data_IF_231932295569
#
_entry.id   IF_231932295569
#
_cell.length_a   1.000
_cell.length_b   1.000
_cell.length_c   1.000
_cell.angle_alpha   90.00
_cell.angle_beta   90.00
_cell.angle_gamma   90.00
#
_symmetry.space_group_name_H-M   'P 1'
#
loop_
_entity.id
_entity.type
_entity.pdbx_description
1 polymer ?
#
# COMPACT_ATOMS: atom_id res chain seq x y z
N UNK A 1 11.86 -1.45 -2.44
CA UNK A 1 10.69 -1.51 -2.28
C UNK A 1 10.54 -0.25 -1.58
N UNK A 2 9.52 0.60 -2.48
CA UNK A 2 9.32 1.59 -1.91
C UNK A 2 7.50 2.22 -2.10
N UNK A 3 7.57 2.68 -1.04
CA UNK A 3 6.31 3.54 -0.75
C UNK A 3 6.21 4.90 -1.06
N UNK A 4 4.51 4.94 -1.88
CA UNK A 4 4.72 6.80 -2.36
C UNK A 4 4.70 7.92 -1.06
N UNK A 5 5.07 8.76 -1.75
CA UNK A 5 4.89 9.60 -0.34
C UNK A 5 4.57 10.75 -1.04
N UNK A 6 4.02 12.20 -0.59
CA UNK A 6 3.23 13.07 -0.71
C UNK A 6 3.83 13.67 -2.27
N UNK A 7 5.00 13.81 -2.48
CA UNK A 7 5.72 13.89 -3.68
C UNK A 7 5.31 13.28 -4.86
N UNK A 8 5.02 11.91 -4.35
CA UNK A 8 4.77 10.99 -5.81
C UNK A 8 2.96 11.13 -6.24
N UNK A 9 1.97 12.26 -5.79
CA UNK A 9 1.12 12.73 -6.08
C UNK A 9 1.04 13.74 -7.40
N UNK A 10 0.83 13.11 -8.47
CA UNK A 10 0.89 13.68 -9.79
C UNK A 10 -0.73 14.10 -10.22
N UNK A 11 -1.61 14.49 -9.45
CA UNK A 11 -2.73 14.69 -10.05
C UNK A 11 -3.79 13.92 -10.45
N UNK A 12 -3.18 12.66 -10.21
CA UNK A 12 -3.99 11.43 -11.01
C UNK A 12 -4.23 10.40 -9.99
N UNK A 13 -4.09 10.65 -8.85
CA UNK A 13 -3.75 9.26 -7.70
C UNK A 13 -2.67 8.45 -7.71
N UNK A 14 -1.64 8.89 -8.30
CA UNK A 14 -0.25 8.71 -8.10
C UNK A 14 -0.14 7.20 -9.35
N UNK A 15 -0.30 7.96 -10.39
CA UNK A 15 0.02 7.19 -11.60
C UNK A 15 1.25 6.88 -12.19
N UNK A 16 2.32 7.83 -12.46
CA UNK A 16 3.52 7.62 -12.69
C UNK A 16 3.90 6.77 -11.61
N UNK A 17 3.98 6.72 -10.28
CA UNK A 17 4.42 5.87 -9.02
C UNK A 17 3.98 4.34 -9.38
N UNK A 18 2.58 4.17 -9.99
CA UNK A 18 2.24 3.12 -10.34
C UNK A 18 2.41 2.41 -11.40
N UNK A 19 2.06 3.14 -12.45
CA UNK A 19 3.04 2.57 -13.42
C UNK A 19 4.43 2.56 -13.78
N UNK A 20 5.32 3.29 -12.57
CA UNK A 20 6.72 2.35 -12.80
C UNK A 20 7.14 1.38 -11.89
N UNK A 21 6.98 1.40 -10.68
CA UNK A 21 7.34 1.02 -9.43
C UNK A 21 6.33 -0.11 -9.39
N UNK A 22 6.68 -1.46 -9.17
CA UNK A 22 6.33 -2.95 -9.17
C UNK A 22 6.44 -3.42 -7.93
N UNK A 23 5.23 -3.71 -7.23
CA UNK A 23 5.77 -3.95 -5.37
C UNK A 23 4.64 -5.62 -5.46
N UNK A 24 5.15 -6.07 -3.96
CA UNK A 24 4.67 -7.40 -4.21
C UNK A 24 2.81 -7.56 -3.82
N UNK A 25 2.52 -8.36 -5.03
CA UNK A 25 0.63 -8.12 -4.99
C UNK A 25 0.31 -8.32 -3.64
N UNK A 26 -0.94 -7.41 -3.03
CA UNK A 26 -1.55 -7.16 -2.23
C UNK A 26 -3.09 -7.58 -2.24
N UNK A 27 -3.24 -8.06 -3.82
CA UNK A 27 -4.98 -8.62 -3.57
C UNK A 27 -5.77 -7.25 -4.53
N UNK A 28 -5.47 -5.89 -4.24
CA UNK A 28 -6.31 -4.98 -4.60
C UNK A 28 -5.83 -4.28 -6.09
N UNK A 29 -4.95 -4.72 -6.47
CA UNK A 29 -4.45 -4.16 -8.13
C UNK A 29 -3.43 -2.85 -7.73
N UNK A 30 -2.91 -2.61 -6.57
CA UNK A 30 -2.29 -1.45 -5.89
C UNK A 30 -0.84 -1.83 -5.78
N UNK A 31 -0.17 -0.60 -5.83
CA UNK A 31 1.31 -0.89 -5.41
C UNK A 31 1.87 -0.12 -4.22
N UNK A 32 0.86 0.79 -3.88
CA UNK A 32 0.66 1.86 -2.31
C UNK A 32 1.30 1.25 -0.99
N UNK A 33 0.55 -0.07 -1.51
CA UNK A 33 0.61 -0.61 0.18
C UNK A 33 0.72 -2.39 0.40
N UNK A 34 1.55 -3.27 0.71
CA UNK A 34 2.84 -4.30 0.30
C UNK A 34 2.79 -4.76 1.73
N UNK A 35 3.16 -5.82 2.10
CA UNK A 35 3.99 -6.52 2.67
C UNK A 35 4.17 -8.02 2.23
N UNK A 36 6.24 -8.39 2.66
CA UNK A 36 6.61 -9.46 2.37
C UNK A 36 7.83 -9.80 3.21
N UNK A 37 8.21 -11.02 3.07
CA UNK A 37 8.90 -11.59 4.01
C UNK A 37 10.65 -11.61 3.78
N UNK A 38 11.46 -11.20 4.88
CA UNK A 38 12.62 -11.42 5.16
C UNK A 38 13.35 -11.65 5.90
N UNK A 39 13.89 -13.13 5.74
CA UNK A 39 14.16 -13.80 7.12
C UNK A 39 12.97 -14.21 7.97
N UNK A 40 13.06 -13.97 9.33
CA UNK A 40 12.22 -13.93 9.88
C UNK A 40 11.06 -12.13 10.58
N UNK A 41 11.55 -11.86 9.49
CA UNK A 41 11.46 -10.53 9.49
C UNK A 41 9.67 -10.13 8.64
N UNK A 42 8.81 -10.05 8.63
CA UNK A 42 7.52 -9.37 8.15
C UNK A 42 7.44 -7.62 7.76
N UNK A 43 8.05 -7.37 6.40
CA UNK A 43 8.26 -6.30 6.62
C UNK A 43 6.27 -5.11 6.19
N UNK A 44 6.00 -4.67 6.36
CA UNK A 44 4.58 -3.91 6.12
C UNK A 44 5.32 -2.49 5.66
N UNK A 45 4.71 -2.27 4.16
CA UNK A 45 5.00 -0.81 3.54
C UNK A 45 3.25 0.01 3.68
N UNK A 46 2.95 0.85 4.09
CA UNK A 46 1.25 1.71 4.27
C UNK A 46 1.85 3.14 3.52
N UNK A 47 0.91 3.50 2.87
CA UNK A 47 0.71 4.71 2.27
C UNK A 47 0.00 5.42 3.25
N UNK A 48 0.51 6.51 3.90
CA UNK A 48 0.11 7.12 4.78
C UNK A 48 -0.81 8.39 3.52
N UNK A 49 -0.48 8.42 2.36
CA UNK A 49 -1.51 9.36 1.40
C UNK A 49 -2.91 8.72 0.92
N UNK A 50 -2.86 7.99 1.11
CA UNK A 50 -4.58 7.57 0.90
C UNK A 50 -5.25 7.90 2.27
N UNK A 51 -4.57 8.32 3.29
CA UNK A 51 -5.71 9.14 4.65
C UNK A 51 -5.07 11.01 3.58
N UNK A 52 -4.13 10.97 3.62
CA UNK A 52 -4.02 12.77 2.98
C UNK A 52 -4.56 13.16 1.86
N UNK A 53 -5.07 12.19 1.12
CA UNK A 53 -5.75 12.58 -0.15
C UNK A 53 -7.29 12.09 -0.41
N UNK A 54 -7.94 11.57 0.84
CA UNK A 54 -9.22 11.02 0.30
C UNK A 54 -9.97 11.94 -0.09
N UNK A 55 -10.16 13.17 0.19
CA UNK A 55 -10.77 14.14 -0.40
C UNK A 55 -10.56 13.92 -1.61
N UNK A 56 -10.06 13.84 -2.37
CA UNK A 56 -9.43 14.14 -3.70
C UNK A 56 -9.58 12.97 -4.20
N UNK A 57 -8.93 11.54 -3.96
CA UNK A 57 -9.51 10.27 -4.91
C UNK A 57 -10.45 9.37 -3.92
N UNK A 58 -11.04 9.76 -2.97
CA UNK A 58 -12.29 8.83 -2.91
C UNK A 58 -12.01 8.12 -0.84
N UNK A 59 -12.36 7.48 -0.19
CA UNK A 59 -12.51 6.45 1.12
C UNK A 59 -12.10 4.96 0.33
N UNK A 60 -12.51 5.03 -0.91
CA UNK A 60 -12.14 3.41 -1.51
C UNK A 60 -10.68 2.79 -0.96
N UNK A 61 -9.38 3.42 -1.47
CA UNK A 61 -8.11 3.39 -1.01
C UNK A 61 -8.47 3.07 0.44
N UNK A 62 -8.91 4.17 1.07
CA UNK A 62 -8.19 3.69 2.63
C UNK A 62 -8.84 2.90 3.15
N UNK A 63 -10.36 2.16 2.94
CA UNK A 63 -10.88 1.23 3.26
C UNK A 63 -10.16 -0.07 2.61
N UNK A 64 -9.62 0.08 1.43
CA UNK A 64 -8.85 -1.17 0.82
C UNK A 64 -7.68 -1.94 1.81
N UNK A 65 -7.06 -0.44 1.70
CA UNK A 65 -5.41 -0.62 2.52
C UNK A 65 -6.07 -0.87 4.04
N UNK A 66 -7.17 -0.58 4.71
CA UNK A 66 -7.87 -0.80 5.95
C UNK A 66 -8.18 -2.27 6.52
N UNK A 67 -8.77 -2.83 5.63
CA UNK A 67 -9.21 -4.38 5.67
C UNK A 67 -8.09 -5.18 5.18
N UNK A 68 -7.46 -4.83 4.33
CA UNK A 68 -5.53 -5.75 3.62
C UNK A 68 -4.65 -5.48 5.12
N UNK A 69 -4.91 -4.41 5.52
CA UNK A 69 -3.59 -4.13 6.99
C UNK A 69 -4.17 -5.50 8.22
N UNK A 70 -5.73 -5.24 8.26
CA UNK A 70 -6.15 -5.73 9.52
C UNK A 70 -6.09 -7.39 9.18
N UNK A 71 -5.97 -7.70 7.61
CA UNK A 71 -5.43 -9.56 7.40
C UNK A 71 -4.42 -9.90 7.46
N UNK A 72 -3.58 -8.88 6.51
CA UNK A 72 -1.98 -9.21 6.56
C UNK A 72 -1.33 -9.35 8.28
N UNK A 73 -2.01 -8.79 8.76
CA UNK A 73 -1.46 -8.68 10.58
C UNK A 73 -1.91 -10.05 11.02
N UNK A 74 -2.74 -10.96 10.99
CA UNK A 74 -3.08 -11.89 11.66
C UNK A 74 -2.54 -12.85 10.80
N UNK A 75 -1.67 -12.63 9.63
CA UNK A 75 -0.66 -13.49 9.45
C UNK A 75 -0.10 -14.52 10.70
N UNK A 76 0.12 -15.60 11.16
CA UNK A 76 1.35 -15.85 12.08
C UNK A 76 2.52 -16.69 11.10
N UNK A 77 3.22 -15.72 11.82
CA UNK A 77 4.82 -16.24 10.76
C UNK A 77 5.58 -17.31 12.03
N UNK A 78 5.56 -18.38 11.10
CA UNK A 78 6.19 -19.91 12.09
C UNK A 78 5.13 -21.10 11.79
N UNK A 79 4.55 -21.34 11.77
CA UNK A 79 3.48 -22.75 11.56
C UNK A 79 3.56 -22.68 10.35
#
# INVERSE_FOLDING_TARGET
MVVAGNHEDDGKNFTDYQERFWMPDNGYNDSQFYSFDIGPIHWVGISAEYYGYFYSYGMGPVMAQYEWLKNDLKVCFGM
#
